data_IF_942799921364
#
_entry.id   IF_942799921364
#
_cell.length_a   1.000
_cell.length_b   1.000
_cell.length_c   1.000
_cell.angle_alpha   90.00
_cell.angle_beta   90.00
_cell.angle_gamma   90.00
#
_symmetry.space_group_name_H-M   'P 1'
#
loop_
_entity.id
_entity.type
_entity.pdbx_description
1 polymer ?
#
# COMPACT_ATOMS: atom_id res chain seq x y z
N UNK A 1 27.04 42.18 5.46
CA UNK A 1 27.29 41.90 3.86
C UNK A 1 28.29 40.91 3.68
N UNK A 2 29.37 40.46 5.12
CA UNK A 2 29.92 39.34 5.14
C UNK A 2 30.19 38.07 5.41
N UNK A 3 28.83 38.03 5.57
CA UNK A 3 28.45 36.29 6.39
C UNK A 3 27.79 35.45 5.01
N UNK A 4 27.72 35.81 4.23
CA UNK A 4 26.68 35.20 2.88
C UNK A 4 28.20 34.27 1.61
N UNK A 5 29.28 34.47 2.55
CA UNK A 5 30.00 34.32 1.07
C UNK A 5 30.74 32.36 1.78
N UNK A 6 30.53 32.51 3.09
CA UNK A 6 31.22 31.20 4.24
C UNK A 6 29.66 29.96 3.51
N UNK A 7 28.97 30.34 2.89
CA UNK A 7 28.34 29.14 3.16
C UNK A 7 28.26 28.19 2.04
N UNK A 8 28.41 29.02 0.44
CA UNK A 8 29.01 28.66 -1.08
C UNK A 8 29.84 27.42 -1.36
N UNK A 9 31.42 27.80 0.25
CA UNK A 9 32.50 26.57 -0.09
C UNK A 9 32.04 25.12 0.36
N UNK A 10 30.92 25.36 1.15
CA UNK A 10 30.54 23.91 1.64
C UNK A 10 30.05 23.01 0.78
N UNK A 11 29.37 23.48 0.15
CA UNK A 11 28.56 22.34 -0.39
C UNK A 11 29.30 22.36 -1.91
N UNK A 12 30.23 22.34 -2.11
CA UNK A 12 31.14 21.58 -3.44
C UNK A 12 32.01 20.62 -3.22
N UNK A 13 32.48 20.18 -1.91
CA UNK A 13 32.69 19.04 -1.59
C UNK A 13 32.55 17.55 -0.95
N UNK A 14 30.68 17.65 -0.77
CA UNK A 14 30.21 16.95 -0.47
C UNK A 14 29.38 15.91 -1.60
N UNK A 15 29.69 16.51 -3.02
CA UNK A 15 29.41 16.13 -4.15
C UNK A 15 30.48 14.99 -4.78
N UNK A 16 32.11 14.82 -3.98
CA UNK A 16 32.87 14.06 -4.98
C UNK A 16 33.24 12.75 -4.41
N UNK A 17 32.53 12.26 -3.71
CA UNK A 17 32.55 11.16 -2.81
C UNK A 17 31.52 10.12 -2.94
N UNK A 18 30.49 10.68 -3.39
CA UNK A 18 29.13 9.47 -3.19
C UNK A 18 28.97 8.38 -4.92
N UNK A 19 29.40 7.45 -4.75
CA UNK A 19 29.19 6.53 -6.01
C UNK A 19 27.54 6.58 -6.81
N UNK A 20 26.78 6.87 -5.64
CA UNK A 20 25.11 6.59 -6.28
C UNK A 20 25.30 7.61 -6.95
N UNK A 21 25.64 9.16 -7.15
CA UNK A 21 25.16 10.10 -7.58
C UNK A 21 25.68 10.12 -9.12
N UNK A 22 26.25 9.25 -9.51
CA UNK A 22 26.62 8.87 -10.97
C UNK A 22 26.16 8.72 -11.91
N UNK A 23 24.73 7.97 -11.27
CA UNK A 23 24.05 7.02 -11.84
C UNK A 23 22.77 7.85 -12.42
N UNK A 24 22.67 8.73 -11.86
CA UNK A 24 21.28 9.70 -12.28
C UNK A 24 21.36 10.68 -13.35
N UNK A 25 23.08 11.03 -14.10
CA UNK A 25 22.80 12.19 -14.83
C UNK A 25 23.22 11.42 -16.43
N UNK A 26 22.49 10.01 -16.60
CA UNK A 26 22.58 9.61 -17.78
C UNK A 26 21.14 9.15 -18.35
N UNK A 27 19.85 9.38 -17.76
CA UNK A 27 18.63 9.22 -18.20
C UNK A 27 17.94 10.63 -18.57
N UNK A 28 18.71 11.64 -19.06
CA UNK A 28 18.28 12.50 -20.09
C UNK A 28 18.66 12.96 -21.24
N UNK A 29 18.37 12.05 -21.78
CA UNK A 29 18.47 12.09 -23.40
C UNK A 29 17.95 11.38 -24.40
N UNK A 30 16.78 11.33 -24.31
CA UNK A 30 16.17 10.43 -25.51
C UNK A 30 14.64 11.14 -25.25
N UNK A 31 13.97 12.40 -25.84
CA UNK A 31 13.02 12.92 -25.77
C UNK A 31 13.27 13.77 -27.05
N UNK A 32 12.93 13.58 -28.19
CA UNK A 32 12.67 14.41 -29.68
C UNK A 32 12.04 13.29 -30.49
N UNK A 33 11.02 13.72 -31.48
CA UNK A 33 10.31 13.57 -32.35
C UNK A 33 8.82 12.41 -32.28
N UNK A 34 8.25 12.78 -31.91
CA UNK A 34 6.66 13.02 -33.25
C UNK A 34 6.33 13.92 -33.22
N UNK A 35 5.94 14.74 -34.06
CA UNK A 35 4.74 15.96 -33.60
C UNK A 35 3.63 16.01 -34.23
N UNK A 36 2.32 16.58 -34.13
CA UNK A 36 1.06 16.70 -34.95
C UNK A 36 0.79 15.46 -36.11
N UNK A 37 -0.39 15.00 -36.28
CA UNK A 37 -0.61 14.92 -37.08
C UNK A 37 -2.78 15.18 -36.64
N UNK A 38 -3.57 15.85 -37.83
CA UNK A 38 -4.78 16.18 -37.23
C UNK A 38 -5.21 15.95 -38.84
N UNK A 39 -6.04 14.75 -38.76
CA UNK A 39 -7.10 14.55 -39.18
C UNK A 39 -8.21 13.34 -39.44
N UNK A 40 -9.02 13.29 -38.80
CA UNK A 40 -10.22 12.19 -38.84
C UNK A 40 -10.54 11.93 -40.31
N UNK A 41 -10.91 10.92 -40.94
CA UNK A 41 -11.58 10.07 -42.17
C UNK A 41 -12.26 9.16 -41.29
N UNK A 42 -13.77 9.86 -40.79
CA UNK A 42 -14.99 8.85 -40.87
C UNK A 42 -15.09 7.89 -41.89
N UNK A 43 -14.29 6.33 -41.77
CA UNK A 43 -14.46 5.39 -43.01
C UNK A 43 -15.39 4.17 -42.38
N UNK A 44 -17.15 4.54 -42.59
CA UNK A 44 -17.57 3.02 -42.64
C UNK A 44 -17.17 1.89 -43.49
N UNK A 45 -16.63 1.28 -42.61
CA UNK A 45 -16.09 -0.26 -42.75
C UNK A 45 -17.20 -1.78 -42.23
N UNK A 46 -18.11 -2.34 -43.31
CA UNK A 46 -18.79 -2.89 -43.13
C UNK A 46 -17.61 -4.23 -42.71
N UNK A 47 -17.32 -4.53 -41.46
CA UNK A 47 -16.23 -5.31 -42.03
C UNK A 47 -17.37 -7.13 -41.08
N UNK A 48 -17.47 -7.99 -42.38
CA UNK A 48 -17.84 -9.01 -42.08
C UNK A 48 -16.82 -10.03 -42.30
N UNK A 49 -16.51 -10.51 -41.02
CA UNK A 49 -15.61 -10.73 -40.37
C UNK A 49 -16.20 -11.98 -39.75
N UNK A 50 -16.03 -13.58 -40.36
CA UNK A 50 -16.44 -14.79 -39.75
C UNK A 50 -16.23 -14.76 -38.40
N UNK A 51 -17.11 -14.82 -37.39
CA UNK A 51 -16.70 -16.16 -36.25
C UNK A 51 -15.54 -16.77 -35.59
N UNK A 52 -14.83 -15.00 -34.70
CA UNK A 52 -14.05 -15.64 -34.06
C UNK A 52 -15.16 -15.47 -32.78
N UNK A 53 -14.86 -16.90 -31.94
CA UNK A 53 -15.69 -16.90 -30.81
C UNK A 53 -15.40 -15.64 -29.93
N UNK A 54 -16.30 -14.98 -29.65
CA UNK A 54 -16.38 -13.97 -28.41
C UNK A 54 -16.28 -15.22 -27.48
N UNK A 55 -14.96 -14.71 -26.90
CA UNK A 55 -14.34 -14.62 -25.54
C UNK A 55 -15.47 -14.17 -24.31
N UNK A 56 -16.66 -14.67 -24.12
CA UNK A 56 -17.34 -14.07 -22.68
C UNK A 56 -16.34 -14.64 -21.74
N UNK A 57 -15.87 -13.78 -21.05
CA UNK A 57 -15.16 -13.82 -19.78
C UNK A 57 -16.58 -13.64 -19.16
N UNK A 58 -17.24 -15.20 -18.68
CA UNK A 58 -18.17 -15.58 -18.19
C UNK A 58 -17.32 -15.15 -16.36
N UNK A 59 -17.39 -13.77 -16.11
CA UNK A 59 -17.22 -13.44 -14.89
C UNK A 59 -19.01 -13.61 -13.87
N UNK A 60 -18.51 -14.83 -13.37
CA UNK A 60 -18.77 -15.13 -12.37
C UNK A 60 -18.53 -17.16 -11.88
N UNK A 61 -17.59 -17.62 -12.29
CA UNK A 61 -17.03 -18.52 -12.20
C UNK A 61 -16.82 -18.48 -10.69
N UNK A 62 -17.14 -18.61 -9.77
CA UNK A 62 -16.42 -19.07 -8.31
C UNK A 62 -15.52 -20.22 -8.29
N UNK A 63 -14.65 -19.62 -8.55
CA UNK A 63 -13.47 -20.58 -8.65
C UNK A 63 -13.15 -21.01 -7.52
N UNK A 64 -13.23 -22.59 -7.64
CA UNK A 64 -13.22 -23.03 -6.22
C UNK A 64 -11.75 -23.08 -6.26
N UNK A 65 -11.21 -22.60 -4.68
CA UNK A 65 -9.78 -22.06 -4.77
C UNK A 65 -9.08 -23.59 -4.56
N UNK A 66 -8.20 -23.87 -5.26
CA UNK A 66 -6.96 -25.16 -5.37
C UNK A 66 -6.64 -25.98 -4.30
N UNK A 67 -6.96 -26.84 -3.59
CA UNK A 67 -6.82 -27.66 -2.47
C UNK A 67 -5.77 -27.29 -1.78
N UNK A 68 -4.72 -26.91 -1.91
CA UNK A 68 -2.94 -26.86 -1.66
C UNK A 68 -3.21 -25.26 -1.22
N UNK A 69 -4.29 -24.68 -1.28
CA UNK A 69 -4.09 -23.23 -0.84
C UNK A 69 -5.22 -22.88 0.50
N UNK A 70 -6.42 -24.09 -0.31
CA UNK A 70 -7.29 -24.41 1.24
C UNK A 70 -6.26 -25.16 2.36
N UNK A 71 -5.30 -26.20 2.35
CA UNK A 71 -4.58 -26.35 3.31
C UNK A 71 -3.46 -25.65 3.29
N UNK A 72 -3.01 -25.07 2.67
CA UNK A 72 -2.65 -23.36 3.56
C UNK A 72 -2.80 -22.11 4.29
N UNK A 73 -4.22 -22.26 4.25
CA UNK A 73 -4.74 -21.40 4.90
C UNK A 73 -5.29 -22.46 6.25
N UNK A 74 -5.49 -23.29 6.37
CA UNK A 74 -5.44 -24.19 7.43
C UNK A 74 -4.28 -23.77 8.34
N UNK A 75 -3.29 -24.21 8.05
CA UNK A 75 -2.33 -24.57 8.35
C UNK A 75 -1.38 -22.39 9.14
N UNK A 76 -1.82 -21.96 7.83
CA UNK A 76 -1.61 -20.55 8.59
C UNK A 76 -2.32 -20.14 10.02
N UNK A 77 -3.59 -20.41 9.98
CA UNK A 77 -4.94 -19.99 11.18
C UNK A 77 -3.92 -20.81 11.86
N UNK A 78 -3.30 -22.29 12.52
CA UNK A 78 -2.39 -22.52 13.70
C UNK A 78 -1.05 -21.43 13.99
N UNK A 79 -1.51 -20.29 13.31
CA UNK A 79 -0.24 -18.93 14.13
C UNK A 79 1.13 -19.06 13.86
N UNK A 80 1.54 -20.21 12.97
CA UNK A 80 3.07 -20.24 12.66
C UNK A 80 3.18 -19.70 11.69
N UNK A 81 4.48 -18.42 11.89
CA UNK A 81 4.79 -17.48 11.15
C UNK A 81 5.08 -17.86 9.83
N UNK A 82 6.39 -18.97 9.77
CA UNK A 82 6.43 -19.73 8.37
C UNK A 82 5.55 -19.65 7.16
N UNK A 83 4.39 -20.22 7.84
CA UNK A 83 2.93 -20.62 7.14
C UNK A 83 1.79 -19.31 7.12
N UNK A 84 1.92 -18.05 7.67
CA UNK A 84 1.44 -16.60 7.40
C UNK A 84 2.93 -16.00 6.24
N UNK A 85 3.85 -16.00 6.21
CA UNK A 85 4.65 -15.56 5.61
C UNK A 85 4.25 -16.26 4.38
N UNK A 86 4.47 -17.49 3.83
CA UNK A 86 4.26 -18.15 2.62
C UNK A 86 2.60 -18.27 2.14
N UNK A 87 1.88 -18.03 3.42
CA UNK A 87 0.49 -17.80 2.69
C UNK A 87 0.47 -16.21 2.11
N UNK A 88 0.92 -14.92 2.39
CA UNK A 88 0.79 -14.09 2.40
C UNK A 88 1.74 -13.38 0.63
N UNK A 89 2.75 -14.21 0.64
CA UNK A 89 3.64 -14.56 -0.78
C UNK A 89 2.88 -15.06 -2.03
N UNK A 90 1.98 -16.00 -1.39
CA UNK A 90 1.45 -17.03 -2.19
C UNK A 90 -0.04 -16.30 -2.90
N UNK A 91 -0.75 -15.94 -2.00
CA UNK A 91 -2.15 -14.96 -2.02
C UNK A 91 -2.02 -13.71 -2.95
N UNK A 92 -0.86 -13.18 -2.15
CA UNK A 92 -0.73 -11.78 -2.29
C UNK A 92 -1.76 -10.83 -1.66
N UNK A 93 -1.73 -9.83 -1.82
CA UNK A 93 -2.55 -8.84 -1.26
C UNK A 93 -4.14 -8.84 -1.56
N UNK A 94 -4.14 -9.13 -2.97
CA UNK A 94 -5.82 -9.51 -3.52
C UNK A 94 -6.39 -10.50 -3.11
N UNK A 95 -5.44 -11.97 -3.05
CA UNK A 95 -5.96 -13.21 -2.73
C UNK A 95 -6.45 -12.95 -1.58
N UNK A 96 -5.55 -12.50 -0.52
CA UNK A 96 -5.88 -12.44 0.74
C UNK A 96 -7.50 -11.73 1.40
N UNK A 97 -7.31 -10.44 0.34
CA UNK A 97 -8.78 -9.61 0.34
C UNK A 97 -9.98 -10.50 -0.46
N UNK A 98 -9.98 -10.92 -1.07
CA UNK A 98 -11.04 -11.96 -1.44
C UNK A 98 -11.11 -12.93 -0.34
N UNK A 99 -9.67 -13.77 -0.31
CA UNK A 99 -10.45 -15.09 0.97
C UNK A 99 -10.81 -14.78 2.32
N UNK A 100 -10.56 -13.13 2.73
CA UNK A 100 -11.14 -12.57 3.89
C UNK A 100 -12.82 -12.75 4.05
N UNK A 101 -13.47 -13.69 4.00
CA UNK A 101 -15.08 -13.77 3.88
C UNK A 101 -15.43 -13.96 5.49
N UNK A 102 -14.80 -14.66 6.05
CA UNK A 102 -15.12 -14.75 7.60
C UNK A 102 -14.34 -13.88 8.89
N UNK A 103 -14.89 -13.39 9.84
CA UNK A 103 -14.24 -12.95 10.59
C UNK A 103 -13.01 -13.82 10.92
N UNK A 104 -13.02 -14.94 10.78
CA UNK A 104 -11.70 -15.79 11.68
C UNK A 104 -10.43 -15.91 9.88
N UNK A 105 -10.88 -15.69 8.98
CA UNK A 105 -10.10 -15.87 8.04
C UNK A 105 -9.89 -14.28 7.65
N UNK A 106 -10.52 -13.27 8.20
CA UNK A 106 -10.44 -11.82 8.19
C UNK A 106 -9.00 -11.57 8.76
N UNK A 107 -9.00 -12.02 10.65
CA UNK A 107 -8.26 -11.72 11.33
C UNK A 107 -6.79 -12.62 10.99
N UNK A 108 -6.59 -13.65 10.12
CA UNK A 108 -5.96 -14.20 9.67
C UNK A 108 -5.24 -13.78 8.10
N UNK A 109 -5.91 -13.11 7.43
CA UNK A 109 -5.32 -11.97 5.96
C UNK A 109 -4.81 -10.73 6.43
N UNK A 110 -5.31 -10.18 7.80
CA UNK A 110 -4.63 -9.35 8.18
C UNK A 110 -3.17 -9.73 8.59
N UNK A 111 -3.45 -10.59 9.57
CA UNK A 111 -1.85 -11.68 9.71
C UNK A 111 -0.90 -11.73 8.46
N UNK A 112 -1.37 -12.14 8.03
CA UNK A 112 -0.98 -12.63 6.82
C UNK A 112 -0.36 -11.34 5.63
N UNK A 113 -1.15 -10.20 5.66
CA UNK A 113 -0.82 -9.42 4.61
C UNK A 113 0.12 -8.37 4.89
N UNK A 114 0.84 -8.21 6.01
CA UNK A 114 2.44 -7.71 5.23
C UNK A 114 3.40 -8.38 4.91
N UNK A 115 3.46 -10.31 4.83
CA UNK A 115 4.21 -10.68 4.21
C UNK A 115 3.35 -10.64 2.23
N UNK A 116 2.65 -9.87 1.99
CA UNK A 116 2.50 -9.72 1.05
C UNK A 116 3.45 -8.81 0.19
N UNK A 117 3.17 -8.53 -1.41
CA UNK A 117 4.53 -7.77 -2.04
C UNK A 117 3.93 -6.44 -1.75
N UNK A 118 4.66 -4.81 -1.83
CA UNK A 118 4.58 -4.29 -2.27
C UNK A 118 3.60 -3.24 -1.02
N UNK A 119 2.51 -2.24 -1.47
CA UNK A 119 2.03 -1.19 -0.61
C UNK A 119 0.39 -1.92 -0.84
N UNK A 120 -0.23 -2.57 -2.01
CA UNK A 120 -1.51 -3.24 -2.43
C UNK A 120 -2.83 -3.47 -0.78
N UNK A 121 -1.98 -4.08 -0.25
CA UNK A 121 -2.51 -4.36 1.44
C UNK A 121 -2.80 -3.48 2.12
N UNK A 122 -1.93 -2.26 1.87
CA UNK A 122 -2.18 -0.59 2.62
C UNK A 122 -3.90 -0.33 2.71
N UNK A 123 -4.59 -0.78 1.22
CA UNK A 123 -6.12 -0.18 1.41
C UNK A 123 -6.99 -0.86 2.51
N UNK A 124 -6.86 -2.31 2.38
CA UNK A 124 -7.63 -3.07 2.86
C UNK A 124 -7.31 -2.77 4.57
N UNK A 125 -6.16 -3.17 4.96
CA UNK A 125 -5.53 -2.73 6.11
C UNK A 125 -5.97 -1.97 6.93
N UNK A 126 -6.01 -0.13 5.98
CA UNK A 126 -6.61 0.54 6.56
C UNK A 126 -8.28 0.25 6.99
N UNK A 127 -9.05 -0.20 6.00
CA UNK A 127 -10.54 -0.33 5.80
C UNK A 127 -10.91 -1.45 7.23
N UNK A 128 -10.10 -2.56 7.50
CA UNK A 128 -10.24 -3.04 8.16
C UNK A 128 -9.74 -2.59 9.45
N UNK A 129 -8.69 -1.73 9.96
CA UNK A 129 -8.55 -0.96 10.95
C UNK A 129 -9.72 0.46 11.38
N UNK A 130 -10.65 0.27 9.91
CA UNK A 130 -11.49 1.58 10.63
C UNK A 130 -13.33 0.29 10.97
N UNK A 131 -12.82 -0.72 11.43
CA UNK A 131 -14.05 -1.66 11.21
C UNK A 131 -14.40 -1.97 13.43
N UNK A 132 -15.42 -2.32 13.60
CA UNK A 132 -15.65 -1.89 15.27
C UNK A 132 -15.39 -3.07 15.98
N UNK A 133 -14.97 -4.62 14.80
CA UNK A 133 -14.63 -5.54 15.59
C UNK A 133 -12.95 -5.05 16.20
N UNK A 134 -12.76 -4.74 17.28
CA UNK A 134 -11.43 -4.29 18.09
C UNK A 134 -10.66 -5.56 17.65
N UNK A 135 -10.85 -6.98 17.57
CA UNK A 135 -9.26 -7.73 17.20
C UNK A 135 -9.10 -7.57 16.05
N UNK A 136 -9.81 -7.68 14.98
CA UNK A 136 -9.44 -7.27 13.63
C UNK A 136 -8.91 -5.55 13.26
N UNK A 137 -9.17 -5.01 13.89
CA UNK A 137 -9.02 -3.35 13.86
C UNK A 137 -7.78 -3.09 14.33
N UNK A 138 -6.77 -3.77 15.64
CA UNK A 138 -6.01 -3.64 15.79
C UNK A 138 -5.18 -4.67 14.97
N UNK A 139 -5.33 -5.87 15.03
CA UNK A 139 -4.47 -6.85 13.93
C UNK A 139 -3.65 -5.82 12.84
N UNK A 140 -4.84 -5.33 12.05
CA UNK A 140 -4.96 -4.41 10.96
C UNK A 140 -4.05 -3.50 10.92
N UNK A 141 -4.30 -2.65 11.89
CA UNK A 141 -3.40 -1.55 12.21
C UNK A 141 -1.91 -1.43 12.80
N UNK A 142 -1.98 -2.59 13.54
CA UNK A 142 -0.24 -3.39 13.33
C UNK A 142 0.41 -3.77 12.60
N UNK A 143 -0.38 -4.46 11.59
CA UNK A 143 0.07 -4.82 9.96
C UNK A 143 0.02 -4.31 8.89
N UNK A 144 -0.83 -3.29 9.58
CA UNK A 144 -0.19 -1.61 8.76
C UNK A 144 0.75 -1.18 8.91
N UNK A 145 1.54 -1.08 9.77
CA UNK A 145 3.08 -0.67 10.37
C UNK A 145 3.78 -1.54 9.93
N UNK A 146 3.92 -2.92 10.23
CA UNK A 146 4.47 -3.74 9.57
C UNK A 146 5.11 -3.51 7.76
N UNK A 147 3.67 -3.23 7.24
CA UNK A 147 3.76 -3.03 5.76
C UNK A 147 4.72 -1.48 5.51
N UNK A 148 4.29 -0.44 6.15
CA UNK A 148 4.90 0.99 6.47
C UNK A 148 6.31 1.11 6.40
N UNK A 149 6.78 0.27 7.45
CA UNK A 149 8.32 -0.06 7.82
C UNK A 149 9.24 -0.51 6.91
N UNK A 150 8.68 -1.28 6.03
CA UNK A 150 9.79 -2.08 5.12
C UNK A 150 10.59 -1.26 4.15
N UNK A 151 10.62 0.05 4.80
CA UNK A 151 11.71 0.76 3.70
C UNK A 151 11.50 0.83 1.87
N UNK A 152 10.26 -0.23 0.97
CA UNK A 152 10.31 -0.70 -0.08
C UNK A 152 10.08 1.07 -0.93
N UNK A 153 10.81 1.67 -2.39
CA UNK A 153 10.23 2.62 -3.00
C UNK A 153 9.26 1.95 -3.56
N UNK A 154 8.22 2.74 -3.83
CA UNK A 154 6.92 3.04 -4.74
C UNK A 154 7.59 2.59 -6.36
N UNK A 155 7.85 1.39 -6.61
CA UNK A 155 7.97 0.37 -7.54
C UNK A 155 6.83 1.16 -9.05
N UNK A 156 5.79 1.56 -9.00
CA UNK A 156 4.95 1.42 -10.05
C UNK A 156 4.11 2.97 -9.56
N UNK A 157 3.91 3.74 -10.33
CA UNK A 157 2.89 4.98 -10.15
C UNK A 157 1.35 4.56 -9.60
N UNK A 158 1.38 3.03 -9.52
CA UNK A 158 0.08 2.70 -9.06
C UNK A 158 0.30 2.48 -7.29
N UNK A 159 0.94 2.01 -7.04
CA UNK A 159 1.52 1.86 -5.91
C UNK A 159 0.84 3.16 -4.93
N UNK A 160 1.08 4.47 -5.77
CA UNK A 160 1.15 5.55 -4.92
C UNK A 160 -0.27 6.00 -4.47
N UNK A 161 -1.49 5.75 -5.62
CA UNK A 161 -2.79 5.43 -5.36
C UNK A 161 -3.63 4.61 -4.39
N UNK A 162 -2.68 3.39 -4.36
CA UNK A 162 -3.09 2.21 -3.15
C UNK A 162 -3.00 2.51 -1.72
N UNK A 163 -1.78 3.65 -1.86
CA UNK A 163 -1.23 3.91 -0.69
C UNK A 163 -1.96 4.76 -0.49
N UNK A 164 -1.96 5.98 -0.80
CA UNK A 164 -3.00 7.27 -0.56
C UNK A 164 -4.70 6.55 0.00
N UNK A 165 -4.87 5.47 -0.69
CA UNK A 165 -6.05 4.67 -0.34
C UNK A 165 -6.02 4.68 1.01
N UNK A 166 -4.99 3.69 1.23
CA UNK A 166 -5.12 3.42 2.70
C UNK A 166 -4.84 3.98 3.63
N UNK A 167 -4.11 5.42 3.10
CA UNK A 167 -3.52 6.48 4.04
C UNK A 167 -4.69 7.12 4.65
N UNK A 168 -5.89 7.37 3.84
CA UNK A 168 -6.95 7.77 4.05
C UNK A 168 -7.48 7.44 5.50
N UNK A 169 -7.83 6.02 4.80
CA UNK A 169 -8.61 5.10 6.06
C UNK A 169 -7.80 4.91 7.47
N UNK A 170 -6.65 5.19 7.66
CA UNK A 170 -5.60 5.02 8.77
C UNK A 170 -5.18 6.37 9.36
N UNK A 171 -5.62 7.33 8.56
CA UNK A 171 -5.83 8.77 8.88
C UNK A 171 -6.89 9.30 9.93
N UNK A 172 -8.33 8.35 9.36
CA UNK A 172 -9.62 8.37 9.53
C UNK A 172 -9.44 7.63 11.14
N UNK A 173 -8.57 6.55 11.02
CA UNK A 173 -8.37 5.95 12.56
C UNK A 173 -8.20 6.11 13.47
N UNK A 174 -6.50 6.62 13.67
CA UNK A 174 -6.12 7.36 14.27
C UNK A 174 -6.59 8.88 14.34
N UNK A 175 -7.62 9.52 13.64
CA UNK A 175 -8.81 11.04 14.53
C UNK A 175 -9.53 9.70 14.76
N UNK A 176 -10.26 9.13 15.13
CA UNK A 176 -11.61 8.54 15.83
C UNK A 176 -11.16 8.47 17.11
N UNK A 177 -11.76 9.30 17.98
CA UNK A 177 -11.27 9.16 19.56
C UNK A 177 -12.47 8.02 19.98
N UNK A 178 -13.76 7.24 19.30
CA UNK A 178 -14.18 6.31 20.18
C UNK A 178 -13.62 4.79 19.62
N UNK A 179 -12.20 4.91 18.92
CA UNK A 179 -11.89 3.55 18.80
C UNK A 179 -10.93 3.61 19.60
N UNK A 180 -10.51 2.14 19.88
CA UNK A 180 -9.33 1.87 20.60
C UNK A 180 -7.73 2.68 20.43
N UNK A 181 -7.22 2.58 21.52
CA UNK A 181 -6.29 3.82 21.89
C UNK A 181 -5.13 2.91 20.75
N UNK A 182 -4.35 1.83 21.30
CA UNK A 182 -3.84 1.03 20.08
C UNK A 182 -3.51 1.04 18.54
N UNK A 183 -5.18 0.95 18.90
CA UNK A 183 -5.36 1.31 16.77
C UNK A 183 -4.94 2.73 16.27
N UNK A 184 -5.32 3.07 17.29
CA UNK A 184 -5.09 5.05 17.07
C UNK A 184 -3.70 5.34 17.00
N UNK A 185 -3.00 4.67 17.77
CA UNK A 185 -1.69 4.51 17.76
C UNK A 185 -0.98 3.84 16.83
N UNK A 186 -1.05 2.99 16.34
CA UNK A 186 -0.46 2.22 15.11
C UNK A 186 -0.96 2.84 14.10
N UNK A 187 -1.92 3.20 13.42
CA UNK A 187 -2.61 3.97 12.60
C UNK A 187 -1.63 5.58 12.74
N UNK A 188 -1.39 6.06 13.99
CA UNK A 188 -0.80 7.48 13.28
C UNK A 188 0.91 6.71 12.88
N UNK A 189 1.22 5.94 13.51
CA UNK A 189 2.76 5.52 13.41
C UNK A 189 2.80 5.43 11.81
N UNK A 190 1.59 4.42 11.28
CA UNK A 190 1.94 3.75 10.11
C UNK A 190 1.81 4.69 8.77
N UNK A 191 1.25 5.97 9.60
CA UNK A 191 0.62 6.85 8.60
C UNK A 191 2.27 8.03 8.79
N UNK A 192 2.77 7.95 9.83
CA UNK A 192 4.24 8.40 9.25
C UNK A 192 5.35 7.92 9.45
N UNK A 193 5.49 6.55 9.24
CA UNK A 193 6.46 5.61 8.37
C UNK A 193 6.21 6.32 6.69
N UNK A 194 4.84 6.88 6.27
CA UNK A 194 4.75 6.75 4.97
C UNK A 194 4.67 8.49 4.35
N UNK A 195 5.08 9.08 5.71
CA UNK A 195 4.64 10.63 5.30
C UNK A 195 5.74 10.95 3.85
N UNK A 196 7.35 10.44 4.01
CA UNK A 196 7.85 11.05 3.06
C UNK A 196 7.56 10.12 1.71
N UNK A 197 6.42 9.37 1.58
CA UNK A 197 5.78 8.82 0.27
C UNK A 197 4.72 9.91 -0.68
N UNK A 198 4.27 10.52 0.85
CA UNK A 198 3.32 11.72 0.50
C UNK A 198 2.14 10.84 0.72
N UNK A 199 2.04 10.24 1.36
CA UNK A 199 0.55 9.65 2.38
C UNK A 199 -0.03 10.83 2.86
N UNK A 200 0.27 11.66 3.87
CA UNK A 200 -0.35 12.51 4.13
C UNK A 200 0.35 13.79 4.38
N UNK A 201 -0.41 14.93 4.94
CA UNK A 201 0.51 16.27 5.03
C UNK A 201 0.96 15.79 6.15
N UNK A 202 2.19 16.34 6.84
CA UNK A 202 2.35 16.47 8.05
C UNK A 202 1.66 16.96 9.45
N UNK A 203 1.15 17.99 8.82
CA UNK A 203 0.11 18.20 9.49
C UNK A 203 -1.45 18.19 9.84
N UNK A 204 -1.50 17.26 9.13
CA UNK A 204 -2.46 16.20 9.05
C UNK A 204 -2.76 15.20 9.86
N UNK A 205 -1.69 14.76 10.19
CA UNK A 205 -1.04 13.87 11.52
C UNK A 205 -1.13 13.99 13.16
N UNK A 206 -2.31 13.20 13.34
CA UNK A 206 -2.24 13.74 14.94
C UNK A 206 -1.08 13.84 16.14
N UNK A 207 -0.75 14.67 16.09
CA UNK A 207 0.73 14.89 17.75
C UNK A 207 0.64 14.27 18.89
N UNK A 208 -1.16 14.48 19.09
CA UNK A 208 -1.40 14.02 20.30
C UNK A 208 -2.40 12.77 20.59
N UNK A 209 -1.60 11.83 20.41
CA UNK A 209 -2.27 11.09 21.54
C UNK A 209 -1.89 10.24 22.71
N UNK A 210 -1.20 11.71 23.37
CA UNK A 210 -0.44 11.93 24.58
C UNK A 210 -1.84 12.82 25.12
N UNK A 211 -1.71 12.65 26.68
CA UNK A 211 -2.52 13.14 27.20
C UNK A 211 -4.01 13.62 27.53
N UNK A 212 -4.55 12.30 27.61
CA UNK A 212 -5.66 11.88 28.96
C UNK A 212 -5.54 10.15 29.45
N UNK A 213 -5.01 9.75 30.40
CA UNK A 213 -5.32 8.58 31.31
C UNK A 213 -6.07 9.49 32.28
N UNK A 214 -7.53 9.67 31.88
CA UNK A 214 -8.31 9.60 32.65
C UNK A 214 -8.86 7.96 33.06
N UNK A 215 -7.78 8.03 34.27
CA UNK A 215 -8.03 7.09 35.13
C UNK A 215 -9.40 7.00 36.06
N UNK A 216 -10.36 6.07 35.33
CA UNK A 216 -11.65 6.73 36.10
C UNK A 216 -11.35 5.62 37.33
N UNK A 217 -11.78 6.03 38.38
CA UNK A 217 -12.03 5.26 39.59
C UNK A 217 -12.76 4.24 39.91
#
# INVERSE_FOLDING_TARGET
MKRLVTYARAGAELLRTSPVARLRAEIALAVCFVACGRASPTANVPDTSPGLPRVTLASDAGLERAPELVELWKRAAEGVEEDLMRLGQTEGAAGLAEGATTPATRLLAARAMPHSHGLAGLAWLGERAATDDVEIAREAAHSAVAIAARGRDQLDPEDAEEMRAGCKYLLAAARDERRDREVRIDAVRAVRLLLDRGCAKNEEVPTALDLKQTSSP
#
